data_IF_199101935316
#
_entry.id   IF_199101935316
#
_cell.length_a   1.000
_cell.length_b   1.000
_cell.length_c   1.000
_cell.angle_alpha   90.00
_cell.angle_beta   90.00
_cell.angle_gamma   90.00
#
_symmetry.space_group_name_H-M   'P 1'
#
loop_
_entity.id
_entity.type
_entity.pdbx_description
1 polymer ?
#
# COMPACT_ATOMS: atom_id res chain seq x y z
N UNK A 1 -23.43 -14.81 -25.84
CA UNK A 1 -22.77 -15.88 -25.11
C UNK A 1 -22.03 -14.59 -23.81
N UNK A 2 -22.28 -14.59 -22.36
CA UNK A 2 -21.64 -13.81 -21.75
C UNK A 2 -20.67 -14.49 -20.53
N UNK A 3 -19.69 -13.40 -20.82
CA UNK A 3 -18.22 -14.25 -20.86
C UNK A 3 -17.76 -13.66 -19.35
N UNK A 4 -17.96 -13.86 -18.00
CA UNK A 4 -17.45 -13.72 -16.64
C UNK A 4 -17.95 -13.11 -15.96
N UNK A 5 -19.08 -13.67 -14.99
CA UNK A 5 -19.49 -12.55 -13.56
C UNK A 5 -18.70 -12.74 -12.42
N UNK A 6 -18.00 -11.46 -11.75
CA UNK A 6 -17.56 -11.89 -10.60
C UNK A 6 -18.24 -11.01 -9.80
N UNK A 7 -19.18 -11.62 -8.76
CA UNK A 7 -19.74 -11.14 -7.85
C UNK A 7 -19.13 -11.33 -6.83
N UNK A 8 -19.02 -9.55 -5.93
CA UNK A 8 -17.96 -9.98 -4.70
C UNK A 8 -16.41 -9.11 -4.79
N UNK A 9 -15.83 -8.64 -4.23
CA UNK A 9 -14.70 -8.07 -3.59
C UNK A 9 -13.96 -7.40 -5.13
N UNK A 10 -13.86 -6.23 -4.92
CA UNK A 10 -13.46 -5.25 -6.17
C UNK A 10 -12.32 -5.73 -7.47
N UNK A 11 -12.70 -5.44 -8.65
CA UNK A 11 -11.69 -5.94 -9.54
C UNK A 11 -10.24 -5.47 -9.36
N UNK A 12 -9.70 -6.64 -9.56
CA UNK A 12 -8.06 -6.85 -9.53
C UNK A 12 -8.10 -5.45 -11.06
N UNK A 13 -6.71 -4.57 -11.04
CA UNK A 13 -6.66 -3.31 -12.05
C UNK A 13 -6.69 -3.78 -13.36
N UNK A 14 -5.60 -4.99 -13.59
CA UNK A 14 -5.68 -5.52 -15.15
C UNK A 14 -6.82 -6.94 -15.43
N UNK A 15 -7.90 -6.58 -14.38
CA UNK A 15 -8.66 -7.70 -14.71
C UNK A 15 -10.11 -7.37 -16.15
N UNK A 16 -9.84 -5.94 -16.60
CA UNK A 16 -10.73 -4.97 -17.75
C UNK A 16 -9.68 -5.98 -18.59
N UNK A 17 -8.23 -5.66 -18.86
CA UNK A 17 -7.53 -6.15 -19.52
C UNK A 17 -7.52 -7.71 -20.01
N UNK A 18 -7.59 -8.78 -18.94
CA UNK A 18 -8.01 -9.80 -19.48
C UNK A 18 -9.21 -10.03 -20.37
N UNK A 19 -10.34 -9.33 -19.98
CA UNK A 19 -11.46 -9.64 -20.42
C UNK A 19 -11.43 -9.11 -21.81
N UNK A 20 -10.64 -7.84 -22.32
CA UNK A 20 -10.48 -7.42 -23.56
C UNK A 20 -9.48 -8.45 -24.17
N UNK A 21 -8.48 -9.02 -24.05
CA UNK A 21 -7.94 -10.25 -24.64
C UNK A 21 -8.52 -11.69 -24.91
N UNK A 22 -9.43 -11.77 -23.57
CA UNK A 22 -10.26 -13.06 -24.12
C UNK A 22 -11.36 -12.39 -25.14
N UNK A 23 -12.22 -11.29 -25.83
CA UNK A 23 -13.03 -10.65 -26.43
C UNK A 23 -12.27 -11.05 -27.91
N UNK A 24 -11.21 -10.10 -27.74
CA UNK A 24 -10.54 -9.87 -28.99
C UNK A 24 -9.88 -11.54 -29.73
N UNK A 25 -9.76 -12.33 -29.10
CA UNK A 25 -9.75 -13.42 -29.03
C UNK A 25 -10.80 -14.17 -30.08
N UNK A 26 -11.73 -14.21 -29.23
CA UNK A 26 -13.47 -14.37 -29.17
C UNK A 26 -13.75 -13.95 -30.68
N UNK A 27 -13.50 -12.73 -31.12
CA UNK A 27 -13.42 -11.79 -32.91
C UNK A 27 -12.82 -12.35 -33.82
N UNK A 28 -11.37 -12.92 -33.06
CA UNK A 28 -10.53 -13.24 -34.01
C UNK A 28 -10.98 -14.61 -34.68
N UNK A 29 -11.67 -15.23 -33.52
CA UNK A 29 -12.10 -16.89 -33.91
C UNK A 29 -13.28 -16.96 -34.95
N UNK A 30 -13.80 -15.80 -34.67
CA UNK A 30 -15.25 -16.00 -35.38
C UNK A 30 -16.23 -16.31 -34.64
N UNK A 31 -16.59 -16.25 -33.37
CA UNK A 31 -16.77 -17.29 -32.62
C UNK A 31 -18.69 -16.61 -32.64
N UNK A 32 -18.47 -15.14 -32.25
CA UNK A 32 -19.56 -14.35 -32.62
C UNK A 32 -19.13 -13.28 -33.34
N UNK A 33 -20.82 -13.09 -33.76
CA UNK A 33 -20.56 -11.79 -34.68
C UNK A 33 -20.36 -10.37 -34.13
N UNK A 34 -20.81 -10.29 -32.20
CA UNK A 34 -20.49 -9.59 -31.64
C UNK A 34 -20.04 -10.00 -30.13
N UNK A 35 -19.24 -9.38 -29.78
CA UNK A 35 -18.74 -9.95 -28.23
C UNK A 35 -18.35 -8.31 -27.73
N UNK A 36 -18.62 -8.50 -26.49
CA UNK A 36 -18.69 -7.27 -25.64
C UNK A 36 -18.35 -7.56 -23.97
N UNK A 37 -17.45 -6.60 -23.73
CA UNK A 37 -17.07 -7.08 -21.87
C UNK A 37 -18.30 -5.94 -21.54
N UNK A 38 -19.02 -6.25 -20.34
CA UNK A 38 -19.70 -5.38 -19.78
C UNK A 38 -19.44 -5.86 -18.35
N UNK A 39 -19.18 -4.63 -17.67
CA UNK A 39 -19.73 -4.47 -15.90
C UNK A 39 -20.72 -4.60 -15.51
N UNK A 40 -21.33 -5.51 -15.07
CA UNK A 40 -22.75 -5.79 -14.38
C UNK A 40 -22.43 -5.53 -13.04
N UNK A 41 -23.08 -4.95 -11.77
CA UNK A 41 -23.01 -4.92 -10.75
C UNK A 41 -24.34 -4.52 -10.16
N UNK A 42 -24.26 -3.90 -8.55
CA UNK A 42 -25.16 -3.03 -8.06
C UNK A 42 -24.49 -1.47 -8.55
N UNK A 43 -25.43 -0.34 -8.91
CA UNK A 43 -25.30 0.73 -9.08
C UNK A 43 -24.25 1.40 -8.27
N UNK A 44 -24.41 0.93 -6.48
CA UNK A 44 -23.37 1.59 -5.68
C UNK A 44 -21.74 1.24 -6.43
N UNK A 45 -21.63 -0.04 -6.59
CA UNK A 45 -20.27 -0.68 -6.98
C UNK A 45 -19.93 -0.21 -8.26
N UNK A 46 -20.95 0.20 -9.32
CA UNK A 46 -20.59 0.99 -10.65
C UNK A 46 -20.22 2.31 -10.41
N UNK A 47 -20.73 3.04 -9.72
CA UNK A 47 -20.51 4.64 -9.42
C UNK A 47 -19.41 4.39 -8.26
N UNK A 48 -19.05 3.89 -7.87
CA UNK A 48 -17.55 3.79 -6.88
C UNK A 48 -16.64 3.52 -7.40
N UNK A 49 -16.19 2.74 -8.94
CA UNK A 49 -15.33 1.75 -9.75
C UNK A 49 -14.96 2.53 -10.45
N UNK A 50 -13.80 2.96 -10.40
CA UNK A 50 -12.40 3.71 -11.12
C UNK A 50 -12.37 2.80 -12.69
N UNK A 51 -12.90 1.97 -12.58
CA UNK A 51 -12.29 0.78 -14.24
C UNK A 51 -13.66 0.50 -14.77
N UNK A 52 -14.87 1.58 -14.71
CA UNK A 52 -16.03 1.71 -15.44
C UNK A 52 -15.30 1.59 -17.08
N UNK A 53 -14.93 2.57 -16.91
CA UNK A 53 -14.33 3.02 -18.70
C UNK A 53 -13.32 2.15 -18.74
N UNK A 54 -12.83 1.56 -18.68
CA UNK A 54 -12.33 0.04 -19.17
C UNK A 54 -12.93 -1.02 -19.82
N UNK A 55 -14.53 -1.09 -19.08
CA UNK A 55 -14.90 -2.13 -20.26
C UNK A 55 -15.86 -1.17 -21.31
N UNK A 56 -16.56 -2.75 -22.19
CA UNK A 56 -17.52 -2.06 -23.45
C UNK A 56 -18.62 -1.29 -23.25
N UNK A 57 -19.06 -1.04 -21.80
CA UNK A 57 -20.29 -0.97 -21.05
C UNK A 57 -20.56 -1.52 -19.65
N UNK A 58 -21.53 -0.74 -19.13
CA UNK A 58 -21.82 -1.26 -17.87
C UNK A 58 -23.57 -1.07 -17.56
N UNK A 59 -23.86 -2.14 -16.97
CA UNK A 59 -25.04 -2.01 -16.84
C UNK A 59 -25.39 -2.37 -15.21
N UNK A 60 -26.12 -1.54 -14.41
CA UNK A 60 -26.81 -1.72 -13.15
C UNK A 60 -27.45 -3.12 -12.98
N UNK A 61 -27.66 -3.92 -11.96
CA UNK A 61 -28.47 -4.86 -11.34
C UNK A 61 -29.74 -4.26 -11.43
N UNK A 62 -29.92 -2.92 -10.62
CA UNK A 62 -31.19 -2.09 -10.84
C UNK A 62 -31.99 -1.89 -11.81
N UNK A 63 -31.24 -1.78 -13.26
CA UNK A 63 -31.97 -1.91 -14.68
C UNK A 63 -31.99 -3.42 -15.11
N UNK A 64 -31.15 -4.14 -14.79
CA UNK A 64 -31.43 -5.86 -15.31
C UNK A 64 -32.62 -6.51 -14.38
N UNK A 65 -33.17 -5.89 -13.68
CA UNK A 65 -34.18 -6.48 -12.98
C UNK A 65 -35.71 -6.65 -13.35
N UNK A 66 -35.52 -6.07 -13.78
CA UNK A 66 -37.62 -6.06 -15.01
C UNK A 66 -37.19 -7.08 -16.39
N UNK A 67 -35.86 -7.04 -16.78
CA UNK A 67 -35.16 -8.27 -17.64
C UNK A 67 -34.66 -9.67 -17.51
N UNK A 68 -34.93 -10.10 -16.19
CA UNK A 68 -34.65 -11.33 -15.13
C UNK A 68 -35.86 -11.73 -15.21
N UNK A 69 -35.95 -12.70 -15.44
CA UNK A 69 -37.13 -14.24 -14.90
C UNK A 69 -37.19 -14.53 -13.52
N UNK A 70 -37.86 -15.12 -13.23
CA UNK A 70 -38.42 -15.04 -11.84
C UNK A 70 -37.33 -15.72 -10.58
N UNK A 71 -36.68 -16.78 -11.36
CA UNK A 71 -35.81 -17.59 -10.38
C UNK A 71 -34.10 -17.00 -10.68
N UNK A 72 -33.88 -16.16 -11.14
CA UNK A 72 -32.95 -14.81 -11.42
C UNK A 72 -33.20 -14.18 -10.49
N UNK A 73 -34.40 -13.09 -10.70
CA UNK A 73 -34.68 -11.83 -9.82
C UNK A 73 -34.44 -12.12 -8.51
N UNK A 74 -34.82 -12.91 -7.69
CA UNK A 74 -34.48 -12.90 -6.47
C UNK A 74 -33.26 -13.50 -6.30
N UNK A 75 -31.75 -13.72 -6.98
CA UNK A 75 -30.83 -13.41 -6.94
C UNK A 75 -30.32 -11.97 -6.93
N UNK A 76 -30.65 -11.10 -7.66
CA UNK A 76 -30.52 -10.00 -8.55
C UNK A 76 -31.25 -8.94 -7.08
N UNK A 77 -32.39 -9.25 -6.91
CA UNK A 77 -32.83 -8.64 -5.68
C UNK A 77 -32.01 -8.42 -4.11
N UNK A 78 -31.42 -9.95 -3.77
CA UNK A 78 -30.84 -10.31 -2.84
C UNK A 78 -29.58 -9.37 -2.91
N UNK A 79 -28.84 -9.18 -4.01
CA UNK A 79 -27.37 -8.72 -4.63
C UNK A 79 -27.55 -7.09 -4.49
N UNK A 80 -28.68 -6.30 -4.47
CA UNK A 80 -29.06 -5.18 -4.44
C UNK A 80 -29.94 -5.29 -3.32
N UNK A 81 -29.84 -5.70 -2.46
CA UNK A 81 -30.12 -5.53 -0.89
C UNK A 81 -28.48 -5.65 -0.28
N UNK A 82 -27.80 -6.24 -0.24
CA UNK A 82 -26.50 -6.92 0.29
C UNK A 82 -25.65 -5.58 -0.03
N UNK A 83 -25.83 -4.86 -1.47
CA UNK A 83 -24.54 -3.85 -1.36
C UNK A 83 -25.50 -2.48 -1.28
N UNK A 84 -26.67 -2.33 -0.73
CA UNK A 84 -27.63 -1.17 -0.15
C UNK A 84 -26.64 -1.46 1.30
N UNK A 85 -26.64 -2.63 2.10
CA UNK A 85 -26.16 -2.48 3.44
C UNK A 85 -24.89 -2.47 3.37
N UNK A 86 -23.97 -1.39 4.62
CA UNK A 86 -23.40 -1.12 4.58
C UNK A 86 -22.23 -2.38 4.91
N UNK A 87 -21.17 -3.14 4.71
CA UNK A 87 -20.41 -4.11 5.57
C UNK A 87 -20.32 -3.75 6.91
N UNK A 88 -21.47 -4.46 7.37
CA UNK A 88 -20.66 -4.78 9.17
C UNK A 88 -19.92 -5.57 9.82
N UNK A 89 -18.62 -5.58 10.04
CA UNK A 89 -17.89 -6.34 10.45
C UNK A 89 -18.43 -6.84 12.03
N UNK A 90 -18.82 -8.32 12.58
CA UNK A 90 -19.40 -8.57 13.15
C UNK A 90 -17.85 -8.52 14.32
N UNK A 91 -18.00 -8.08 14.77
CA UNK A 91 -16.59 -8.03 16.27
C UNK A 91 -16.53 -9.50 16.96
N UNK A 92 -15.20 -9.77 16.43
CA UNK A 92 -14.78 -11.09 17.31
C UNK A 92 -14.48 -10.50 18.29
N UNK A 93 -15.01 -11.35 20.09
CA UNK A 93 -14.71 -10.46 21.23
C UNK A 93 -12.73 -10.96 21.40
N UNK A 94 -12.58 -11.73 21.05
CA UNK A 94 -11.35 -12.83 21.41
C UNK A 94 -10.42 -12.06 20.68
N UNK A 95 -10.49 -11.75 19.37
CA UNK A 95 -9.68 -10.90 18.61
C UNK A 95 -10.19 -9.23 18.75
N UNK A 96 -10.73 -8.49 19.44
CA UNK A 96 -10.84 -7.60 19.72
C UNK A 96 -9.36 -7.30 20.91
N UNK A 97 -9.99 -8.12 21.95
CA UNK A 97 -9.04 -8.37 23.13
C UNK A 97 -7.63 -8.83 22.97
N UNK A 98 -7.48 -9.52 22.24
CA UNK A 98 -5.96 -9.91 21.37
C UNK A 98 -5.03 -8.54 21.31
N UNK A 99 -6.30 -7.42 20.44
CA UNK A 99 -5.47 -6.32 19.96
C UNK A 99 -5.11 -5.30 20.77
N UNK A 100 -6.34 -5.37 22.04
CA UNK A 100 -6.02 -4.23 23.09
C UNK A 100 -5.00 -4.84 23.48
N UNK A 101 -4.91 -6.21 24.25
CA UNK A 101 -4.13 -6.46 25.21
C UNK A 101 -2.22 -6.29 24.09
N UNK A 102 -2.42 -6.49 22.92
CA UNK A 102 -1.18 -6.12 21.95
C UNK A 102 -0.93 -4.98 22.63
N UNK A 103 -1.39 -3.85 22.32
CA UNK A 103 -1.74 -2.31 22.65
C UNK A 103 -0.97 -2.40 24.17
N UNK A 104 -1.65 -2.64 24.77
CA UNK A 104 -0.98 -2.68 26.35
C UNK A 104 0.01 -3.15 26.96
N UNK A 105 0.63 -4.20 26.14
CA UNK A 105 2.19 -4.70 25.88
C UNK A 105 3.08 -3.58 25.61
N UNK A 106 2.62 -3.56 23.79
CA UNK A 106 3.44 -1.88 23.36
C UNK A 106 3.75 -1.05 24.31
N UNK A 107 2.49 -0.24 24.69
CA UNK A 107 2.37 1.05 25.39
C UNK A 107 3.56 0.81 26.79
N UNK A 108 3.93 -0.56 27.59
CA UNK A 108 4.63 -1.02 29.35
C UNK A 108 5.41 -0.92 28.26
N UNK A 109 6.11 -1.52 27.40
CA UNK A 109 7.38 -2.31 27.10
C UNK A 109 8.07 -1.39 26.36
N UNK A 110 7.43 -1.31 25.23
CA UNK A 110 8.04 -0.06 24.34
C UNK A 110 7.10 1.38 23.48
N UNK A 111 7.20 1.82 24.67
CA UNK A 111 6.13 3.25 24.78
C UNK A 111 6.65 3.95 22.48
N UNK A 112 7.72 4.38 22.29
CA UNK A 112 7.98 4.39 21.27
C UNK A 112 7.61 3.92 20.06
N UNK A 113 6.82 2.86 20.08
CA UNK A 113 6.33 2.18 18.93
C UNK A 113 4.76 2.30 18.85
N UNK A 114 4.53 3.27 18.43
CA UNK A 114 2.99 3.77 18.47
C UNK A 114 2.13 2.82 16.84
N UNK A 115 1.19 1.99 18.20
CA UNK A 115 0.20 1.13 17.28
C UNK A 115 -0.81 2.28 16.49
N UNK A 116 -1.00 1.90 14.79
CA UNK A 116 -1.79 2.51 13.91
C UNK A 116 -2.79 1.96 14.69
N UNK A 117 -3.95 3.04 15.12
CA UNK A 117 -5.77 3.18 15.30
C UNK A 117 -6.07 2.53 13.88
N UNK A 118 -6.26 1.26 14.41
CA UNK A 118 -7.03 0.95 12.74
C UNK A 118 -8.42 0.30 13.11
N UNK A 119 -9.23 0.56 12.68
CA UNK A 119 -10.54 -0.57 12.56
C UNK A 119 -11.28 -0.57 11.00
N UNK A 120 -11.50 -0.61 11.23
CA UNK A 120 -12.90 -0.94 9.29
C UNK A 120 -13.93 -0.29 10.12
N UNK A 121 -15.56 -0.19 9.60
CA UNK A 121 -16.50 0.28 9.92
C UNK A 121 -16.62 0.12 11.81
N UNK A 122 -16.88 1.05 12.56
CA UNK A 122 -17.23 0.50 13.71
C UNK A 122 -16.56 -0.15 14.80
N UNK A 123 -15.46 -0.08 14.83
CA UNK A 123 -13.96 -0.16 15.79
C UNK A 123 -14.15 -1.86 15.61
N UNK A 124 -14.81 -2.65 14.70
CA UNK A 124 -14.43 -4.03 14.95
C UNK A 124 -13.27 -4.76 14.02
N UNK A 125 -12.95 -5.98 14.74
CA UNK A 125 -11.93 -6.47 14.20
C UNK A 125 -13.17 -7.90 13.55
N UNK A 126 -12.34 -8.13 12.55
CA UNK A 126 -12.81 -9.95 11.96
C UNK A 126 -11.64 -11.11 12.81
N UNK A 127 -12.19 -12.43 12.20
CA UNK A 127 -11.05 -13.49 12.41
C UNK A 127 -9.93 -13.13 12.03
N UNK A 128 -10.24 -12.97 10.20
CA UNK A 128 -8.80 -12.57 9.61
C UNK A 128 -7.62 -11.70 10.04
N UNK A 129 -8.50 -10.65 11.03
CA UNK A 129 -7.35 -9.52 11.36
C UNK A 129 -6.01 -9.94 12.14
N UNK A 130 -5.49 -10.34 11.01
CA UNK A 130 -3.78 -10.85 11.49
C UNK A 130 -2.12 -9.69 11.52
N UNK A 131 -2.90 -8.66 11.27
CA UNK A 131 -1.80 -7.88 11.14
C UNK A 131 -2.17 -6.88 12.00
N UNK A 132 -0.98 -5.90 12.53
CA UNK A 132 -1.06 -5.03 13.52
C UNK A 132 -0.06 -3.49 12.59
N UNK A 133 -0.81 -2.65 12.86
CA UNK A 133 0.33 -1.71 11.47
C UNK A 133 0.47 -0.87 12.92
N UNK A 134 1.73 -0.38 12.83
CA UNK A 134 2.63 1.01 13.28
C UNK A 134 2.68 2.16 12.42
N UNK A 135 2.34 3.27 13.02
CA UNK A 135 2.28 4.83 13.05
C UNK A 135 3.82 5.00 12.42
N UNK A 136 4.00 4.87 11.46
CA UNK A 136 6.07 5.01 11.20
C UNK A 136 7.11 6.58 11.76
N UNK A 137 5.56 7.81 11.39
CA UNK A 137 6.45 8.81 12.31
C UNK A 137 5.96 8.95 13.53
N UNK A 138 4.85 8.42 14.31
CA UNK A 138 4.87 8.76 15.82
C UNK A 138 5.81 7.45 16.22
N UNK A 139 6.50 6.74 15.51
CA UNK A 139 6.81 5.13 16.23
C UNK A 139 8.75 5.87 15.70
N UNK A 140 9.11 6.98 15.27
CA UNK A 140 10.37 7.80 15.13
C UNK A 140 11.13 7.17 13.61
N UNK A 141 10.34 6.43 12.54
CA UNK A 141 10.94 6.13 11.53
C UNK A 141 11.58 7.07 11.01
N UNK A 142 12.76 7.03 10.33
CA UNK A 142 13.79 8.27 9.34
C UNK A 142 12.60 7.99 8.34
N UNK A 143 12.19 9.10 7.74
CA UNK A 143 12.06 9.34 6.37
C UNK A 143 12.91 9.93 5.54
N UNK A 144 13.08 9.38 4.26
CA UNK A 144 14.01 9.65 2.91
C UNK A 144 13.72 10.26 2.31
N UNK A 145 13.74 11.80 2.08
CA UNK A 145 13.33 12.39 1.01
C UNK A 145 13.33 12.41 -0.51
N UNK A 146 14.85 11.27 -0.53
CA UNK A 146 14.75 11.11 -1.86
C UNK A 146 14.54 9.59 -2.66
N UNK A 147 14.00 8.81 -1.38
CA UNK A 147 13.06 7.66 -1.78
C UNK A 147 11.75 8.00 -2.79
N UNK A 148 11.65 8.30 -3.86
CA UNK A 148 10.63 8.26 -4.49
C UNK A 148 9.80 7.33 -5.06
N UNK A 149 8.90 7.72 -5.34
CA UNK A 149 7.60 6.81 -6.18
C UNK A 149 6.57 7.63 -6.49
N UNK A 150 6.89 7.59 -8.18
CA UNK A 150 6.47 8.37 -9.26
C UNK A 150 6.07 10.22 -8.39
N UNK A 151 7.36 10.47 -8.62
CA UNK A 151 7.87 11.62 -8.39
C UNK A 151 7.56 12.33 -6.62
N UNK A 152 7.00 11.83 -6.09
CA UNK A 152 6.36 11.47 -4.71
C UNK A 152 7.74 11.32 -3.84
N UNK A 153 7.61 11.36 -1.80
CA UNK A 153 8.44 11.22 -1.19
C UNK A 153 7.62 9.08 -1.05
N UNK A 154 7.97 8.24 -1.21
CA UNK A 154 7.68 6.72 -1.28
C UNK A 154 7.23 6.72 -0.04
N UNK A 155 5.94 6.19 0.40
CA UNK A 155 5.72 5.57 2.09
C UNK A 155 6.30 4.36 2.20
N UNK A 156 6.54 4.60 3.90
CA UNK A 156 6.90 3.86 4.43
C UNK A 156 5.66 2.97 5.41
N UNK A 157 5.70 1.74 5.58
CA UNK A 157 4.47 1.20 6.16
C UNK A 157 5.38 -0.08 6.98
N UNK A 158 5.17 0.15 8.25
CA UNK A 158 5.63 -0.83 9.15
C UNK A 158 4.62 -1.52 10.06
N UNK A 159 4.70 -3.05 10.12
CA UNK A 159 3.62 -4.35 10.87
C UNK A 159 4.38 -5.02 10.95
N UNK A 160 3.49 -5.51 12.20
CA UNK A 160 3.82 -7.63 12.58
C UNK A 160 2.58 -8.11 12.04
N UNK A 161 2.94 -8.71 11.27
CA UNK A 161 1.91 -9.99 10.56
C UNK A 161 2.04 -11.10 11.56
N UNK A 162 0.68 -11.27 12.51
CA UNK A 162 0.81 -12.25 13.47
C UNK A 162 1.16 -13.77 13.05
N UNK A 163 0.05 -13.59 11.90
CA UNK A 163 -0.55 -15.05 11.08
C UNK A 163 -0.22 -14.51 9.66
N UNK A 164 0.46 -15.43 8.72
CA UNK A 164 0.13 -15.22 7.06
C UNK A 164 0.14 -16.34 6.65
N UNK A 165 -1.17 -16.62 5.97
CA UNK A 165 -1.33 -18.38 5.35
C UNK A 165 -1.08 -18.07 3.54
N UNK A 166 0.23 -16.91 3.28
CA UNK A 166 0.46 -16.37 1.92
C UNK A 166 2.09 -16.52 2.15
N UNK A 167 2.41 -16.08 3.00
CA UNK A 167 3.87 -16.02 3.68
C UNK A 167 4.78 -17.09 4.35
N UNK A 168 5.75 -17.62 3.66
CA UNK A 168 6.45 -18.39 4.65
C UNK A 168 6.98 -18.52 5.55
N UNK A 169 6.87 -17.35 6.33
CA UNK A 169 6.39 -16.67 7.73
C UNK A 169 6.07 -15.86 8.35
N UNK A 170 5.49 -16.04 9.45
CA UNK A 170 5.12 -14.77 10.53
C UNK A 170 6.19 -13.80 10.46
N UNK A 171 5.70 -12.48 10.35
CA UNK A 171 7.13 -10.88 10.76
C UNK A 171 6.79 -9.95 10.73
N UNK A 172 7.81 -9.40 11.31
CA UNK A 172 7.75 -7.83 10.73
C UNK A 172 8.13 -7.42 10.29
N UNK A 173 7.94 -6.17 9.30
CA UNK A 173 8.24 -5.47 8.32
C UNK A 173 8.38 -4.36 8.60
N UNK A 174 9.55 -3.23 7.69
CA UNK A 174 9.29 -2.26 7.39
C UNK A 174 9.19 -2.29 6.14
N UNK A 175 8.51 -1.66 4.78
CA UNK A 175 7.76 -1.73 3.99
C UNK A 175 8.11 -0.76 3.39
N UNK A 176 8.95 -0.25 2.13
CA UNK A 176 9.10 0.73 1.24
C UNK A 176 7.82 0.73 0.08
N UNK A 177 6.50 1.62 0.28
CA UNK A 177 5.76 1.30 -0.55
C UNK A 177 5.69 1.52 -2.56
N UNK A 178 5.92 0.86 -3.45
CA UNK A 178 5.53 0.69 -4.86
C UNK A 178 7.29 0.19 -5.57
N UNK A 179 8.31 -0.53 -4.10
CA UNK A 179 9.71 -0.28 -4.41
C UNK A 179 9.90 -1.50 -5.16
N UNK A 180 8.79 -2.76 -4.98
CA UNK A 180 8.99 -4.05 -5.33
C UNK A 180 9.94 -4.15 -6.73
N UNK A 181 9.55 -3.53 -7.38
CA UNK A 181 10.44 -4.24 -9.26
C UNK A 181 12.12 -3.21 -8.85
N UNK A 182 12.02 -2.58 -7.81
CA UNK A 182 13.97 -2.41 -7.86
C UNK A 182 14.80 -3.33 -6.70
N UNK A 183 13.77 -4.34 -6.22
CA UNK A 183 14.34 -5.61 -5.11
C UNK A 183 16.14 -5.82 -5.94
N UNK A 184 15.92 -6.46 -7.22
CA UNK A 184 17.13 -6.61 -7.51
C UNK A 184 18.10 -5.46 -7.81
N UNK A 185 18.18 -3.92 -7.89
CA UNK A 185 19.10 -3.18 -7.77
C UNK A 185 19.46 -2.39 -6.30
N UNK A 186 18.23 -2.67 -5.14
CA UNK A 186 18.28 -2.19 -3.64
C UNK A 186 18.70 -3.77 -3.19
N UNK A 187 19.52 -4.49 -3.12
CA UNK A 187 19.36 -5.60 -2.46
C UNK A 187 21.10 -5.45 -3.08
N UNK A 188 21.75 -5.16 -3.61
CA UNK A 188 23.59 -4.99 -2.72
C UNK A 188 23.95 -3.66 -2.50
N UNK A 189 22.76 -2.82 -2.03
CA UNK A 189 23.21 -1.56 -1.43
C UNK A 189 22.18 -1.86 0.27
N UNK A 190 21.43 -2.23 0.28
CA UNK A 190 21.03 -2.77 1.80
C UNK A 190 21.52 -3.82 2.30
N UNK A 191 22.28 -4.66 1.42
CA UNK A 191 22.78 -5.96 2.37
C UNK A 191 23.90 -6.06 3.22
N UNK A 192 24.68 -5.01 3.55
CA UNK A 192 25.46 -4.75 3.94
C UNK A 192 25.11 -3.85 5.52
N UNK A 193 23.99 -3.59 5.59
CA UNK A 193 23.51 -3.01 6.79
C UNK A 193 22.54 -3.91 7.12
N UNK A 194 22.07 -5.05 6.67
CA UNK A 194 21.06 -6.22 7.20
C UNK A 194 21.73 -7.62 7.28
N UNK A 195 23.10 -7.93 7.31
CA UNK A 195 24.37 -8.55 7.02
C UNK A 195 24.12 -9.05 8.42
N UNK A 196 23.93 -10.51 8.94
CA UNK A 196 24.28 -10.30 10.22
C UNK A 196 23.57 -10.63 11.53
N UNK A 197 22.38 -9.29 11.10
CA UNK A 197 21.70 -9.03 11.83
C UNK A 197 20.18 -9.90 12.12
N UNK A 198 20.04 -10.56 11.25
CA UNK A 198 18.96 -12.16 11.01
C UNK A 198 17.95 -11.15 10.49
N UNK A 199 18.03 -10.22 9.75
CA UNK A 199 17.54 -9.18 8.98
C UNK A 199 17.28 -9.83 7.46
N UNK A 200 16.63 -10.01 6.01
CA UNK A 200 16.23 -10.09 4.99
C UNK A 200 15.79 -9.24 3.97
N UNK A 201 16.00 -9.06 3.06
CA UNK A 201 15.06 -8.21 1.72
C UNK A 201 14.45 -9.03 0.78
N UNK A 202 13.66 -8.45 0.34
CA UNK A 202 11.94 -8.97 -0.19
C UNK A 202 11.49 -8.63 -0.50
N UNK A 203 10.64 -9.16 -1.64
CA UNK A 203 9.24 -7.94 -2.21
C UNK A 203 8.38 -8.44 -0.79
N UNK A 204 6.91 -7.48 -1.19
CA UNK A 204 6.12 -7.88 -0.23
C UNK A 204 4.97 -7.28 -0.39
N UNK A 205 4.35 -7.76 -1.78
CA UNK A 205 3.07 -7.32 -2.74
C UNK A 205 4.22 -6.52 -3.27
N UNK A 206 3.57 -5.13 -3.86
CA UNK A 206 4.20 -3.87 -4.55
C UNK A 206 5.11 -3.60 -3.38
N UNK A 207 5.94 -3.65 -2.49
CA UNK A 207 6.61 -3.02 -1.50
C UNK A 207 8.29 -3.82 -1.61
N UNK A 208 8.86 -2.89 -1.44
CA UNK A 208 10.48 -3.69 -1.04
C UNK A 208 10.61 -3.39 0.48
N UNK A 209 10.66 -4.48 1.00
CA UNK A 209 10.67 -4.91 2.58
C UNK A 209 12.24 -5.50 3.41
N UNK A 210 12.39 -4.67 4.40
CA UNK A 210 13.69 -5.18 5.25
C UNK A 210 12.47 -6.07 6.17
N UNK A 211 12.77 -7.47 6.46
CA UNK A 211 12.11 -8.67 7.23
C UNK A 211 13.15 -9.24 8.11
N UNK A 212 12.34 -9.25 9.38
CA UNK A 212 12.74 -10.67 10.28
C UNK A 212 11.72 -11.28 10.79
N UNK A 213 11.79 -12.89 10.96
CA UNK A 213 10.55 -13.58 10.95
C UNK A 213 10.45 -13.29 12.46
N UNK A 214 9.27 -13.61 12.75
CA UNK A 214 8.48 -14.13 14.24
C UNK A 214 7.94 -15.28 14.97
N UNK A 215 7.81 -15.67 15.76
CA UNK A 215 6.94 -16.33 15.74
C UNK A 215 5.32 -16.05 15.71
N UNK A 216 4.61 -17.33 15.54
CA UNK A 216 3.48 -17.16 15.12
C UNK A 216 2.61 -16.71 16.45
N UNK A 217 1.81 -15.77 15.94
CA UNK A 217 0.69 -15.48 17.04
C UNK A 217 -1.05 -15.90 16.68
N UNK A 218 -1.41 -15.94 17.69
CA UNK A 218 -3.07 -16.26 17.30
C UNK A 218 -3.48 -15.68 18.54
N UNK A 219 -4.43 -14.90 17.14
CA UNK A 219 -5.34 -13.63 17.77
C UNK A 219 -6.34 -14.13 18.50
N UNK A 220 -7.02 -15.29 18.61
CA UNK A 220 -8.47 -15.85 19.10
C UNK A 220 -7.41 -16.55 20.79
N UNK A 221 -6.48 -16.06 20.93
CA UNK A 221 -5.92 -16.35 22.40
C UNK A 221 -5.46 -14.85 23.00
N UNK A 222 -5.43 -14.99 23.90
CA UNK A 222 -4.58 -13.41 24.89
C UNK A 222 -3.57 -13.10 24.52
N UNK A 223 -3.31 -11.62 24.13
CA UNK A 223 -2.54 -11.09 24.23
C UNK A 223 -0.95 -11.66 25.24
N UNK A 224 -1.69 -11.07 26.53
CA UNK A 224 -0.89 -11.45 28.07
C UNK A 224 -0.03 -12.74 27.85
N UNK A 225 -1.06 -14.14 27.24
CA UNK A 225 -0.31 -15.28 27.09
C UNK A 225 0.43 -15.47 26.30
N UNK A 226 0.25 -14.74 25.26
CA UNK A 226 2.00 -14.57 24.16
C UNK A 226 2.67 -13.60 24.34
N UNK A 227 2.67 -12.92 25.42
CA UNK A 227 3.50 -11.50 25.90
C UNK A 227 4.95 -11.44 25.34
N UNK A 228 5.42 -13.01 25.91
CA UNK A 228 7.10 -12.99 25.37
C UNK A 228 7.37 -13.30 23.57
N UNK A 229 6.67 -13.46 22.91
CA UNK A 229 6.77 -14.06 21.57
C UNK A 229 6.14 -12.73 20.86
N UNK A 230 5.62 -11.48 21.91
CA UNK A 230 5.10 -10.39 21.37
C UNK A 230 6.41 -9.39 21.70
N UNK A 231 7.03 -9.15 22.79
CA UNK A 231 7.85 -8.80 23.25
C UNK A 231 9.51 -8.92 22.21
N UNK A 232 9.16 -10.12 21.65
CA UNK A 232 10.53 -10.49 20.66
C UNK A 232 10.21 -10.24 19.82
N UNK A 233 9.17 -10.08 19.01
CA UNK A 233 8.39 -9.06 17.76
C UNK A 233 9.01 -7.65 17.62
N UNK A 234 8.96 -7.20 18.89
CA UNK A 234 8.99 -5.66 19.09
C UNK A 234 10.01 -5.20 18.62
N UNK A 235 11.12 -6.45 19.71
CA UNK A 235 12.70 -6.09 19.54
C UNK A 235 13.04 -6.79 18.54
N UNK A 236 12.49 -6.97 17.42
CA UNK A 236 12.89 -7.47 15.91
C UNK A 236 12.61 -6.07 14.92
N UNK A 237 11.36 -5.26 15.90
CA UNK A 237 10.84 -4.42 14.76
C UNK A 237 11.58 -3.36 15.44
N UNK A 238 12.20 -3.08 16.48
CA UNK A 238 13.23 -1.80 16.49
C UNK A 238 14.58 -2.17 16.21
N UNK A 239 15.08 -3.36 15.92
CA UNK A 239 16.46 -3.65 15.52
C UNK A 239 16.23 -3.58 13.97
N UNK A 240 14.85 -3.50 13.00
CA UNK A 240 14.49 -2.77 11.40
C UNK A 240 14.55 -1.20 11.69
N UNK A 241 14.03 -0.90 12.51
CA UNK A 241 13.81 0.66 12.90
C UNK A 241 15.95 1.26 12.83
N UNK A 242 16.65 0.94 13.78
CA UNK A 242 17.57 1.16 14.22
C UNK A 242 18.23 0.73 12.99
N UNK A 243 18.60 -0.26 12.54
CA UNK A 243 19.18 -0.79 10.88
C UNK A 243 18.29 0.67 9.61
N UNK A 244 17.47 0.44 9.92
CA UNK A 244 16.99 1.23 8.53
C UNK A 244 17.63 2.91 8.74
N UNK A 245 17.41 3.68 10.32
CA UNK A 245 17.84 4.79 10.58
C UNK A 245 19.59 5.22 10.55
N UNK A 246 20.11 3.90 10.84
CA UNK A 246 21.39 3.60 10.51
C UNK A 246 21.81 4.01 9.19
N UNK A 247 21.15 3.88 8.53
CA UNK A 247 21.94 4.04 7.01
C UNK A 247 22.50 5.25 6.82
N UNK A 248 23.56 5.71 6.76
CA UNK A 248 24.07 6.89 6.51
C UNK A 248 24.02 7.20 4.81
N UNK A 249 23.33 8.12 4.12
CA UNK A 249 23.62 8.43 3.11
C UNK A 249 24.79 9.36 3.22
N UNK A 250 25.82 8.71 2.15
CA UNK A 250 26.51 9.24 1.14
C UNK A 250 26.11 9.80 0.44
N UNK A 251 25.97 10.89 0.22
CA UNK A 251 25.72 11.68 -0.90
C UNK A 251 26.34 11.25 -1.73
N UNK A 252 26.18 10.90 -3.19
CA UNK A 252 26.93 10.50 -4.19
C UNK A 252 27.55 12.17 -4.39
N UNK A 253 29.36 12.00 -4.47
CA UNK A 253 29.93 12.81 -4.87
C UNK A 253 29.69 13.74 -5.89
N UNK A 254 28.77 14.47 -6.29
CA UNK A 254 28.70 15.31 -7.36
C UNK A 254 29.75 14.88 -8.30
N UNK A 255 29.81 14.37 -9.28
CA UNK A 255 30.39 14.64 -10.68
C UNK A 255 30.01 16.33 -11.44
N UNK A 256 30.06 16.59 -10.55
CA UNK A 256 30.19 18.18 -11.48
C UNK A 256 31.19 18.45 -11.63
N UNK A 257 31.84 17.83 -12.60
CA UNK A 257 32.54 18.56 -13.85
C UNK A 257 32.82 19.86 -13.85
N UNK A 258 33.32 20.57 -13.41
CA UNK A 258 33.77 22.40 -13.37
C UNK A 258 33.85 22.28 -15.27
N UNK A 259 32.71 22.60 -15.96
CA UNK A 259 32.77 23.27 -17.08
C UNK A 259 32.63 24.52 -16.71
N UNK A 260 34.05 25.03 -16.39
CA UNK A 260 34.41 26.05 -17.04
C UNK A 260 34.07 26.77 -18.35
N UNK A 261 33.15 27.70 -17.63
CA UNK A 261 32.40 28.51 -19.44
C UNK A 261 33.58 29.04 -19.70
N UNK A 262 33.75 29.10 -21.13
CA UNK A 262 35.22 29.88 -22.03
C UNK A 262 34.62 31.66 -21.36
N UNK A 263 35.70 32.17 -20.74
CA UNK A 263 35.85 33.48 -20.40
C UNK A 263 35.70 33.80 -22.00
N UNK A 264 34.89 34.83 -22.35
CA UNK A 264 34.53 35.75 -23.61
C UNK A 264 34.54 37.14 -22.94
N UNK A 265 35.82 37.53 -23.14
CA UNK A 265 35.69 38.94 -22.52
C UNK A 265 35.25 39.59 -23.79
N UNK A 266 34.37 40.76 -23.60
CA UNK A 266 34.37 42.40 -23.91
C UNK A 266 34.06 43.58 -23.46
N UNK A 267 35.05 44.09 -22.94
CA UNK A 267 34.92 45.68 -22.57
C UNK A 267 33.87 46.60 -22.92
N UNK A 268 32.99 47.27 -22.93
CA UNK A 268 32.18 47.85 -23.11
C UNK A 268 32.17 48.47 -21.98
N UNK A 269 32.50 49.64 -20.82
CA UNK A 269 33.21 51.02 -21.68
C UNK A 269 31.63 51.97 -20.89
N UNK A 270 32.07 52.63 -19.97
CA UNK A 270 31.08 53.80 -19.37
C UNK A 270 31.86 54.59 -18.23
N UNK A 271 31.68 55.77 -18.85
CA UNK A 271 32.75 56.03 -17.68
C UNK A 271 32.08 57.00 -16.79
N UNK A 272 32.63 57.00 -15.53
CA UNK A 272 31.62 57.72 -14.18
C UNK A 272 31.35 59.25 -14.49
N UNK A 273 30.14 58.89 -13.99
CA UNK A 273 29.76 60.98 -13.81
C UNK A 273 29.78 61.51 -12.36
N UNK A 274 30.09 62.44 -12.29
CA UNK A 274 29.86 62.90 -10.63
C UNK A 274 28.86 63.61 -9.96
N UNK A 275 28.85 63.73 -8.75
CA UNK A 275 27.99 64.05 -7.63
C UNK A 275 27.23 65.83 -7.99
N UNK A 276 26.20 66.12 -8.46
CA UNK A 276 25.67 67.51 -8.01
C UNK A 276 24.93 67.33 -7.45
N UNK A 277 24.89 68.31 -6.02
CA UNK A 277 23.57 68.03 -5.01
C UNK A 277 22.47 69.41 -5.66
N UNK A 278 21.14 68.88 -5.36
CA UNK A 278 20.40 70.71 -4.55
C UNK A 278 19.03 70.16 -4.80
N UNK A 279 18.26 70.13 -4.03
CA UNK A 279 17.01 70.93 -3.18
C UNK A 279 16.99 72.10 -3.04
N UNK A 280 15.99 72.75 -3.38
CA UNK A 280 14.69 72.75 -2.72
C UNK A 280 13.40 72.89 -3.94
N UNK A 281 12.25 72.70 -3.92
CA UNK A 281 10.72 73.34 -3.51
C UNK A 281 9.83 72.01 -2.97
#
# INVERSE_FOLDING_TARGET
MLIGNKIDAGFTRDQPQGYRISRDAHIAHGVAPLVATLLISPSIYISGSRLVDDFDGALPYEALRPLVHEDDRAAVETAIGRASSPYEPVPVEAVMSFFDGYAQIVGKAYPDLRIKTNPNSGNARLEASRTIYFDTRASGFRSYPFLLKDNKVASIRVSHQCWDSGAPSTSVKLMLDGWAAHLAKAVPILQPAVAGKRLYIRSAGRSLAIVADTARLDNTHSAPAQQQAIEQALKKLQLIRDTWDGMEWQRPRRCLADKALPANGRERGYPPRDRARRDPA
#
